data_IF_798079308335
#
_entry.id   IF_798079308335
#
_cell.length_a   1.000
_cell.length_b   1.000
_cell.length_c   1.000
_cell.angle_alpha   90.00
_cell.angle_beta   90.00
_cell.angle_gamma   90.00
#
_symmetry.space_group_name_H-M   'P 1'
#
loop_
_entity.id
_entity.type
_entity.pdbx_description
1 polymer ?
#
# COMPACT_ATOMS: atom_id res chain seq x y z
N UNK A 1 -33.84 -5.18 -20.01
CA UNK A 1 -33.14 -5.69 -18.94
C UNK A 1 -31.56 -6.02 -19.41
N UNK A 2 -31.25 -7.14 -20.81
CA UNK A 2 -29.76 -7.06 -21.04
C UNK A 2 -29.06 -5.94 -21.14
N UNK A 3 -29.13 -5.15 -21.62
CA UNK A 3 -28.71 -4.02 -21.53
C UNK A 3 -28.22 -2.84 -20.20
N UNK A 4 -29.52 -2.97 -19.29
CA UNK A 4 -29.11 -3.09 -18.05
C UNK A 4 -28.17 -3.71 -17.07
N UNK A 5 -28.21 -5.01 -17.71
CA UNK A 5 -26.89 -6.00 -16.73
C UNK A 5 -25.81 -5.93 -17.46
N UNK A 6 -25.56 -5.56 -18.29
CA UNK A 6 -24.54 -4.97 -19.20
C UNK A 6 -23.87 -4.19 -18.55
N UNK A 7 -25.00 -2.70 -18.95
CA UNK A 7 -24.36 -1.64 -18.19
C UNK A 7 -23.32 -1.98 -16.32
N UNK A 8 -24.35 -2.58 -15.44
CA UNK A 8 -23.87 -2.97 -14.32
C UNK A 8 -22.76 -3.61 -14.29
N UNK A 9 -22.33 -4.87 -14.84
CA UNK A 9 -21.39 -5.73 -15.77
C UNK A 9 -20.10 -4.64 -15.62
N UNK A 10 -20.76 -3.44 -16.46
CA UNK A 10 -18.94 -2.74 -17.11
C UNK A 10 -18.50 -1.70 -15.56
N UNK A 11 -19.55 -1.40 -15.41
CA UNK A 11 -19.76 -0.52 -14.02
C UNK A 11 -18.64 -1.35 -12.99
N UNK A 12 -18.84 -2.25 -12.44
CA UNK A 12 -18.88 -3.31 -11.60
C UNK A 12 -17.31 -3.45 -12.06
N UNK A 13 -17.03 -4.04 -13.09
CA UNK A 13 -15.56 -4.32 -13.71
C UNK A 13 -14.72 -2.74 -13.99
N UNK A 14 -14.97 -1.77 -14.36
CA UNK A 14 -14.63 -0.16 -13.88
C UNK A 14 -13.91 0.16 -12.45
N UNK A 15 -14.88 -0.51 -12.19
CA UNK A 15 -14.82 -0.30 -10.26
C UNK A 15 -13.60 -0.97 -9.81
N UNK A 16 -13.56 -2.42 -10.15
CA UNK A 16 -13.20 -3.01 -9.43
C UNK A 16 -11.61 -3.19 -9.84
N UNK A 17 -11.01 -2.52 -11.71
CA UNK A 17 -10.33 -2.07 -12.05
C UNK A 17 -9.74 -0.89 -11.67
N UNK A 18 -10.10 0.43 -11.13
CA UNK A 18 -9.68 1.36 -10.41
C UNK A 18 -9.10 0.93 -8.77
N UNK A 19 -9.39 0.35 -8.54
CA UNK A 19 -8.92 -0.38 -7.20
C UNK A 19 -7.91 -0.97 -7.43
N UNK A 20 -7.98 -1.82 -8.04
CA UNK A 20 -6.79 -2.22 -9.10
C UNK A 20 -5.65 -1.11 -8.68
N UNK A 21 -5.51 -0.54 -9.73
CA UNK A 21 -4.80 0.70 -9.99
C UNK A 21 -4.48 1.73 -8.94
N UNK A 22 -5.25 1.93 -8.23
CA UNK A 22 -5.19 2.63 -6.80
C UNK A 22 -3.72 1.73 -5.69
N UNK A 23 -4.25 0.64 -5.51
CA UNK A 23 -3.30 -0.67 -4.50
C UNK A 23 -2.04 -0.28 -5.14
N UNK A 24 -1.63 -0.17 -5.96
CA UNK A 24 -0.76 -0.31 -7.43
C UNK A 24 -0.12 1.43 -7.07
N UNK A 25 -0.12 2.38 -7.16
CA UNK A 25 -0.35 3.75 -7.08
C UNK A 25 -0.07 4.31 -5.76
N UNK A 26 -0.46 4.05 -4.63
CA UNK A 26 -0.58 4.45 -3.55
C UNK A 26 -0.52 3.21 -2.40
N UNK A 27 -0.68 2.00 -2.57
CA UNK A 27 -0.14 0.98 -1.51
C UNK A 27 1.12 0.74 -1.25
N UNK A 28 1.84 0.82 -1.49
CA UNK A 28 3.19 0.61 -1.41
C UNK A 28 3.67 -0.46 -1.50
N UNK A 29 4.74 -1.20 -1.10
CA UNK A 29 5.94 -2.29 -1.40
C UNK A 29 5.04 -3.40 -0.88
N UNK A 30 4.45 -4.58 -1.36
CA UNK A 30 4.13 -5.35 -0.52
C UNK A 30 5.38 -6.30 0.49
N UNK A 31 6.12 -6.33 0.14
CA UNK A 31 7.70 -7.34 0.81
C UNK A 31 8.76 -6.38 1.36
N UNK A 32 7.95 -5.13 2.67
CA UNK A 32 9.39 -4.41 3.06
C UNK A 32 9.07 -4.37 4.45
N UNK A 33 9.93 -3.25 4.98
CA UNK A 33 9.97 -2.82 6.67
C UNK A 33 9.25 -1.77 6.28
N UNK A 34 7.85 -1.65 6.81
CA UNK A 34 6.98 -0.31 7.04
C UNK A 34 7.48 0.16 8.41
N UNK A 35 7.90 1.62 8.79
CA UNK A 35 7.82 2.32 10.14
C UNK A 35 5.98 2.18 10.96
N UNK A 36 6.09 1.59 11.88
CA UNK A 36 4.39 1.56 12.55
C UNK A 36 5.08 1.64 14.37
N UNK A 37 4.58 3.16 14.46
CA UNK A 37 4.82 3.78 16.17
C UNK A 37 6.28 3.74 16.65
N UNK A 38 7.23 3.83 15.53
CA UNK A 38 8.36 4.00 16.00
C UNK A 38 9.52 2.95 15.59
N UNK A 39 8.66 1.77 15.22
CA UNK A 39 9.29 0.71 14.93
C UNK A 39 9.75 0.19 13.91
N UNK A 40 10.56 -0.69 13.32
CA UNK A 40 10.65 -1.31 12.03
C UNK A 40 9.02 -2.81 12.47
N UNK A 41 8.58 -2.66 11.32
CA UNK A 41 7.59 -3.90 11.00
C UNK A 41 7.89 -4.58 10.02
N UNK A 42 8.13 -6.14 10.09
CA UNK A 42 7.88 -6.87 8.96
C UNK A 42 6.75 -6.92 8.03
N UNK A 43 6.64 -6.48 6.77
CA UNK A 43 5.41 -6.77 5.99
C UNK A 43 5.48 -7.70 5.04
N UNK A 44 5.10 -8.41 4.61
CA UNK A 44 5.19 -9.72 3.71
C UNK A 44 6.75 -10.23 4.07
N UNK A 45 7.09 -10.80 3.18
CA UNK A 45 8.56 -11.39 3.33
C UNK A 45 9.50 -10.35 2.41
N UNK A 46 10.50 -9.71 3.20
CA UNK A 46 11.71 -8.74 2.54
C UNK A 46 12.62 -9.07 2.66
N UNK A 47 13.26 -8.81 1.21
CA UNK A 47 14.57 -9.66 0.80
C UNK A 47 15.69 -9.52 1.49
N UNK A 48 15.24 -7.20 2.14
CA UNK A 48 16.54 -6.52 2.33
C UNK A 48 16.53 -7.39 3.90
N UNK A 49 17.52 -6.83 4.76
CA UNK A 49 17.58 -7.00 6.46
C UNK A 49 16.96 -5.67 6.53
N UNK A 50 16.83 -5.82 7.95
CA UNK A 50 15.91 -4.79 8.61
C UNK A 50 16.42 -3.75 8.55
N UNK A 51 16.34 -2.44 8.46
CA UNK A 51 17.41 -1.29 8.70
C UNK A 51 17.41 -1.02 9.83
N UNK A 52 19.06 -0.66 10.31
CA UNK A 52 19.18 -0.38 11.72
C UNK A 52 18.97 0.75 11.92
N UNK A 53 18.36 2.18 11.09
CA UNK A 53 18.32 3.46 11.82
C UNK A 53 17.47 3.94 10.64
N UNK A 54 16.52 4.88 10.95
CA UNK A 54 15.24 5.91 10.18
C UNK A 54 13.89 5.94 10.44
N UNK A 55 13.93 4.40 11.58
CA UNK A 55 12.47 4.44 11.54
C UNK A 55 12.48 4.96 13.31
N UNK A 56 11.47 6.25 13.58
CA UNK A 56 11.74 6.63 14.90
C UNK A 56 12.40 7.86 15.08
N UNK A 57 13.23 7.79 13.90
CA UNK A 57 14.23 9.18 14.47
C UNK A 57 13.71 10.40 13.85
N UNK A 58 13.67 10.99 15.17
CA UNK A 58 12.53 12.50 15.30
C UNK A 58 14.10 13.48 14.33
N UNK A 59 13.93 13.44 12.85
CA UNK A 59 14.05 14.60 12.45
C UNK A 59 13.79 16.06 13.25
N UNK A 60 14.84 16.73 13.68
CA UNK A 60 14.77 17.90 14.21
C UNK A 60 14.44 18.24 15.55
N UNK A 61 15.16 18.23 16.54
CA UNK A 61 15.27 18.60 17.85
C UNK A 61 16.64 18.88 18.10
N UNK A 62 17.42 19.43 17.93
CA UNK A 62 18.85 20.47 18.36
C UNK A 62 18.32 20.76 19.40
N UNK A 63 19.70 20.41 20.77
CA UNK A 63 19.04 21.20 22.21
C UNK A 63 18.99 22.40 22.24
#
# INVERSE_FOLDING_TARGET
MRKILFLILLVGLAGIFALFIARFLFGGNEDDWICDNNQWVKHGNPKDPMPQTGCGDIKGTLP
#
